data_IF_428981105547
#
_entry.id   IF_428981105547
#
_cell.length_a   1.000
_cell.length_b   1.000
_cell.length_c   1.000
_cell.angle_alpha   90.00
_cell.angle_beta   90.00
_cell.angle_gamma   90.00
#
_symmetry.space_group_name_H-M   'P 1'
#
loop_
_entity.id
_entity.type
_entity.pdbx_description
1 polymer ?
#
# COMPACT_ATOMS: atom_id res chain seq x y z
N UNK A 1 9.83 -5.46 20.14
CA UNK A 1 10.26 -6.72 19.51
C UNK A 1 11.14 -5.89 18.05
N UNK A 2 10.78 -4.86 17.25
CA UNK A 2 11.00 -4.84 16.02
C UNK A 2 12.42 -3.95 15.95
N UNK A 3 13.22 -3.25 17.37
CA UNK A 3 14.58 -3.02 17.24
C UNK A 3 15.56 -3.56 17.63
N UNK A 4 14.87 -5.09 17.99
CA UNK A 4 15.53 -6.11 18.15
C UNK A 4 16.41 -6.94 16.71
N UNK A 5 15.13 -6.78 16.04
CA UNK A 5 14.94 -7.20 14.97
C UNK A 5 15.88 -6.62 13.61
N UNK A 6 16.05 -5.19 13.01
CA UNK A 6 16.82 -4.22 12.97
C UNK A 6 18.20 -4.21 12.97
N UNK A 7 18.51 -4.73 14.38
CA UNK A 7 20.12 -4.81 15.35
C UNK A 7 20.46 -6.20 14.35
N UNK A 8 19.41 -7.43 14.96
CA UNK A 8 19.61 -8.88 14.16
C UNK A 8 20.13 -8.91 12.98
N UNK A 9 19.26 -7.54 11.53
CA UNK A 9 19.55 -7.95 10.27
C UNK A 9 20.62 -7.10 10.01
N UNK A 10 20.80 -5.97 10.59
CA UNK A 10 22.02 -5.39 10.86
C UNK A 10 23.34 -6.37 10.90
N UNK A 11 23.09 -7.05 12.03
CA UNK A 11 24.45 -8.12 12.81
C UNK A 11 24.88 -9.19 11.50
N UNK A 12 23.68 -9.24 11.16
CA UNK A 12 23.44 -10.71 10.11
C UNK A 12 23.85 -10.02 8.55
N UNK A 13 23.71 -8.60 8.53
CA UNK A 13 24.40 -8.42 7.18
C UNK A 13 26.09 -7.70 7.63
N UNK A 14 26.49 -7.50 8.49
CA UNK A 14 27.78 -7.30 9.31
C UNK A 14 28.70 -8.61 9.05
N UNK A 15 28.03 -9.83 9.37
CA UNK A 15 28.39 -10.78 9.35
C UNK A 15 29.15 -11.72 7.90
N UNK A 16 27.74 -11.04 6.98
CA UNK A 16 27.56 -11.63 5.51
C UNK A 16 28.77 -10.74 4.84
N UNK A 17 29.13 -9.37 5.50
CA UNK A 17 30.34 -8.69 4.68
C UNK A 17 31.49 -9.11 5.50
N UNK A 18 31.81 -9.14 6.48
CA UNK A 18 33.00 -10.18 7.04
C UNK A 18 33.16 -11.59 5.92
N UNK A 19 32.33 -12.41 5.94
CA UNK A 19 32.81 -13.45 5.33
C UNK A 19 32.86 -13.26 3.91
N UNK A 20 32.48 -12.43 2.97
CA UNK A 20 32.90 -11.81 1.52
C UNK A 20 34.36 -10.92 1.97
N UNK A 21 34.32 -9.99 2.74
CA UNK A 21 35.63 -9.53 2.90
C UNK A 21 36.77 -10.84 2.76
N UNK A 22 36.46 -11.60 3.60
CA UNK A 22 37.47 -12.89 4.00
C UNK A 22 37.65 -13.70 2.34
N UNK A 23 36.20 -14.07 2.01
CA UNK A 23 36.65 -14.45 0.62
C UNK A 23 37.38 -13.55 -0.53
N UNK A 24 37.20 -12.60 -0.68
CA UNK A 24 38.28 -11.62 -1.32
C UNK A 24 39.21 -11.58 -0.78
N UNK A 25 39.87 -11.38 0.70
CA UNK A 25 41.29 -11.35 1.03
C UNK A 25 41.99 -12.75 0.29
N UNK A 26 41.30 -13.99 0.51
CA UNK A 26 41.89 -15.03 -0.16
C UNK A 26 41.87 -14.86 -1.45
N UNK A 27 41.01 -15.03 -1.81
CA UNK A 27 41.06 -14.46 -3.73
C UNK A 27 41.84 -13.62 -3.95
N UNK A 28 43.11 -12.58 -3.55
CA UNK A 28 43.92 -11.74 -3.18
C UNK A 28 45.18 -12.45 -3.12
N UNK A 29 44.97 -13.30 -1.79
CA UNK A 29 45.96 -13.91 -1.16
C UNK A 29 46.97 -15.23 -2.43
N UNK A 30 45.52 -15.94 -3.06
CA UNK A 30 45.50 -17.01 -4.23
C UNK A 30 46.49 -16.19 -5.27
N UNK A 31 45.95 -15.20 -5.66
CA UNK A 31 46.79 -14.70 -6.54
C UNK A 31 47.98 -14.18 -6.81
N UNK A 32 48.11 -13.37 -5.65
CA UNK A 32 50.20 -13.37 -5.39
C UNK A 32 50.48 -14.31 -5.45
N UNK A 33 49.92 -15.55 -4.18
CA UNK A 33 50.87 -16.94 -4.50
C UNK A 33 51.20 -17.68 -6.06
N UNK A 34 49.78 -17.91 -6.73
CA UNK A 34 49.98 -17.90 -8.04
C UNK A 34 51.13 -17.84 -8.74
N UNK A 35 50.88 -16.12 -9.00
CA UNK A 35 51.97 -14.87 -9.70
C UNK A 35 53.26 -15.08 -8.86
N UNK A 36 53.29 -15.10 -7.89
CA UNK A 36 54.81 -15.49 -7.26
C UNK A 36 55.55 -17.21 -7.64
N UNK A 37 54.18 -18.57 -7.64
CA UNK A 37 54.90 -19.58 -8.20
C UNK A 37 55.27 -19.02 -9.57
N UNK A 38 54.64 -18.66 -10.59
CA UNK A 38 54.91 -18.54 -12.00
C UNK A 38 56.20 -17.64 -12.30
N UNK A 39 56.56 -16.78 -11.36
CA UNK A 39 57.84 -15.52 -11.23
C UNK A 39 59.12 -16.81 -11.07
N UNK A 40 59.01 -16.93 -9.57
CA UNK A 40 59.65 -17.62 -9.28
C UNK A 40 60.42 -19.16 -9.79
N UNK A 41 58.95 -19.48 -10.34
CA UNK A 41 59.64 -20.77 -11.33
C UNK A 41 59.97 -20.58 -12.56
N UNK A 42 59.69 -19.32 -13.01
CA UNK A 42 60.77 -18.62 -14.67
C UNK A 42 61.90 -18.46 -14.18
N UNK A 43 62.25 -18.16 -13.01
CA UNK A 43 63.78 -17.98 -12.78
C UNK A 43 64.85 -19.38 -12.30
N UNK A 44 63.72 -20.17 -11.95
CA UNK A 44 64.58 -21.40 -11.28
C UNK A 44 64.48 -22.39 -12.66
N UNK A 45 64.01 -22.25 -13.48
CA UNK A 45 64.15 -23.19 -14.98
C UNK A 45 65.44 -23.73 -15.61
N UNK A 46 66.58 -22.96 -14.99
CA UNK A 46 67.75 -22.83 -15.07
C UNK A 46 69.00 -23.70 -14.40
N UNK A 47 68.44 -24.50 -13.05
CA UNK A 47 69.14 -24.62 -12.45
C UNK A 47 69.48 -26.22 -11.80
N UNK A 48 68.13 -27.12 -11.85
CA UNK A 48 67.50 -28.35 -11.81
C UNK A 48 67.66 -29.34 -12.59
N UNK A 49 68.03 -30.80 -12.21
CA UNK A 49 68.39 -31.68 -13.61
C UNK A 49 67.21 -32.47 -13.57
N UNK A 50 67.49 -33.81 -13.99
CA UNK A 50 66.48 -35.11 -14.50
C UNK A 50 65.08 -35.63 -13.29
N UNK A 51 65.48 -35.30 -12.00
CA UNK A 51 64.99 -35.90 -11.00
C UNK A 51 64.52 -34.96 -10.34
N UNK A 52 64.04 -33.38 -10.58
CA UNK A 52 63.17 -32.46 -10.87
C UNK A 52 61.80 -32.66 -11.31
N UNK A 53 61.65 -33.58 -12.02
CA UNK A 53 60.41 -33.14 -13.31
C UNK A 53 59.62 -33.61 -12.97
N UNK A 54 58.84 -34.59 -11.93
CA UNK A 54 57.80 -35.19 -10.81
C UNK A 54 57.38 -33.63 -10.22
N UNK A 55 58.43 -33.15 -9.45
CA UNK A 55 58.10 -32.00 -8.16
C UNK A 55 57.60 -30.90 -9.75
N UNK A 56 58.12 -30.56 -10.66
CA UNK A 56 57.82 -29.37 -11.43
C UNK A 56 56.29 -29.43 -12.17
N UNK A 57 55.91 -30.82 -12.24
CA UNK A 57 54.41 -30.84 -12.73
C UNK A 57 53.13 -30.52 -11.80
N UNK A 58 53.54 -30.93 -10.50
CA UNK A 58 52.48 -30.50 -9.12
C UNK A 58 52.71 -29.56 -9.29
N UNK A 59 54.06 -28.31 -8.93
CA UNK A 59 53.90 -26.91 -9.17
C UNK A 59 53.07 -26.07 -9.75
N UNK A 60 53.71 -26.54 -10.98
CA UNK A 60 52.58 -25.87 -12.10
C UNK A 60 51.26 -26.31 -12.08
N UNK A 61 51.00 -27.62 -11.66
CA UNK A 61 48.95 -27.43 -10.94
C UNK A 61 48.63 -27.18 -10.49
N UNK A 62 49.76 -26.86 -8.60
CA UNK A 62 49.13 -26.13 -7.74
C UNK A 62 49.40 -24.67 -7.75
N UNK A 63 49.72 -24.17 -8.70
CA UNK A 63 49.84 -22.32 -9.45
C UNK A 63 49.03 -22.29 -10.45
N UNK A 64 48.39 -22.94 -10.91
CA UNK A 64 47.20 -22.87 -11.74
C UNK A 64 45.98 -23.06 -10.79
N UNK A 65 46.19 -23.82 -9.88
CA UNK A 65 45.18 -24.23 -9.42
C UNK A 65 44.36 -23.05 -8.28
N UNK A 66 45.71 -22.48 -7.75
CA UNK A 66 45.56 -21.28 -7.34
C UNK A 66 44.91 -19.71 -7.75
N UNK A 67 45.50 -19.62 -8.98
CA UNK A 67 44.72 -18.62 -10.01
C UNK A 67 43.25 -19.03 -10.45
N UNK A 68 43.05 -20.42 -10.10
CA UNK A 68 41.53 -20.24 -10.68
C UNK A 68 40.71 -20.54 -9.57
N UNK A 69 41.08 -21.02 -8.58
CA UNK A 69 40.50 -20.38 -7.47
C UNK A 69 40.45 -18.78 -6.83
N UNK A 70 41.24 -18.07 -6.85
CA UNK A 70 41.57 -17.02 -7.25
C UNK A 70 40.21 -16.21 -8.66
N UNK A 71 40.16 -16.58 -9.77
CA UNK A 71 39.27 -15.60 -10.14
C UNK A 71 37.99 -16.16 -9.73
N UNK A 72 37.61 -17.34 -9.19
CA UNK A 72 36.32 -17.98 -9.09
C UNK A 72 35.85 -17.09 -7.30
N UNK A 73 36.69 -17.05 -6.48
CA UNK A 73 36.31 -15.94 -5.54
C UNK A 73 36.31 -14.57 -5.87
N UNK A 74 37.44 -14.07 -6.72
CA UNK A 74 36.84 -12.60 -6.57
C UNK A 74 35.85 -12.16 -7.67
N UNK A 75 35.27 -13.22 -8.46
CA UNK A 75 34.04 -13.37 -9.56
C UNK A 75 32.78 -13.15 -8.13
N UNK A 76 33.02 -14.31 -7.37
CA UNK A 76 31.75 -14.57 -6.74
C UNK A 76 31.74 -13.17 -5.37
N UNK A 77 33.07 -12.19 -5.12
CA UNK A 77 32.85 -11.46 -4.08
C UNK A 77 32.49 -10.17 -4.77
N UNK A 78 32.85 -9.78 -6.00
CA UNK A 78 32.04 -8.84 -6.64
C UNK A 78 31.19 -8.87 -7.75
N UNK A 79 30.71 -9.87 -7.68
CA UNK A 79 29.31 -10.33 -8.14
C UNK A 79 28.07 -10.08 -7.11
N UNK A 80 28.57 -10.54 -6.23
CA UNK A 80 27.96 -10.07 -4.62
C UNK A 80 27.69 -8.99 -4.46
N UNK A 81 29.30 -8.08 -4.61
CA UNK A 81 29.08 -6.65 -3.65
C UNK A 81 27.95 -5.56 -4.94
N UNK A 82 28.28 -6.33 -6.46
CA UNK A 82 27.25 -5.57 -7.54
C UNK A 82 25.92 -5.87 -7.15
N UNK A 83 25.89 -7.14 -6.57
CA UNK A 83 24.48 -7.63 -6.58
C UNK A 83 23.73 -6.61 -5.15
N UNK A 84 24.68 -6.59 -3.86
CA UNK A 84 23.95 -5.66 -3.11
C UNK A 84 23.99 -4.24 -2.88
N UNK A 85 24.88 -3.99 -3.99
CA UNK A 85 24.82 -2.23 -4.44
C UNK A 85 23.82 -1.67 -5.33
N UNK A 86 23.45 -3.00 -6.17
CA UNK A 86 22.22 -2.47 -7.12
C UNK A 86 21.34 -2.95 -7.36
N UNK A 87 20.99 -3.94 -6.70
CA UNK A 87 19.44 -4.63 -6.05
C UNK A 87 19.34 -3.84 -4.51
N UNK A 88 19.49 -2.84 -4.53
CA UNK A 88 18.59 -2.35 -3.25
C UNK A 88 17.00 -2.84 -3.11
N UNK A 89 16.73 -3.03 -2.29
CA UNK A 89 15.07 -3.49 -2.03
C UNK A 89 14.20 -2.12 -3.07
N UNK A 90 13.27 -2.62 -3.54
CA UNK A 90 12.91 -1.32 -4.00
C UNK A 90 11.89 -0.53 -3.09
N UNK A 91 12.15 0.90 -3.21
CA UNK A 91 11.99 1.85 -1.79
C UNK A 91 11.57 2.74 -2.60
N UNK A 92 10.25 3.14 -2.17
CA UNK A 92 9.40 4.33 -2.70
C UNK A 92 9.46 5.52 -1.91
N UNK A 93 10.43 7.25 -1.90
CA UNK A 93 10.21 7.99 -1.29
C UNK A 93 8.60 8.56 -0.71
N UNK A 94 8.28 8.62 0.36
CA UNK A 94 7.08 9.19 1.10
C UNK A 94 7.86 10.50 1.60
N UNK A 95 7.09 11.64 1.68
CA UNK A 95 7.30 12.73 1.92
C UNK A 95 6.50 13.05 2.72
N UNK A 96 7.32 13.70 3.79
CA UNK A 96 6.33 13.84 5.43
C UNK A 96 6.86 15.18 5.67
N UNK A 97 5.92 15.37 6.86
CA UNK A 97 6.36 16.87 7.27
C UNK A 97 7.70 16.78 8.02
N UNK A 98 8.55 16.10 8.70
CA UNK A 98 9.38 15.90 9.53
C UNK A 98 10.63 15.51 8.30
N UNK A 99 10.32 14.88 7.00
CA UNK A 99 11.32 14.74 5.90
C UNK A 99 10.90 13.88 4.84
N UNK A 100 12.02 13.01 3.85
CA UNK A 100 11.59 12.00 3.31
C UNK A 100 12.05 10.93 3.74
N UNK A 101 10.85 10.03 3.82
CA UNK A 101 10.85 8.71 4.29
C UNK A 101 11.08 7.47 3.10
N UNK A 102 12.08 6.71 2.74
CA UNK A 102 11.84 5.71 2.00
C UNK A 102 11.28 4.64 2.53
N UNK A 103 10.26 3.74 1.63
CA UNK A 103 9.46 2.63 2.34
C UNK A 103 9.90 1.40 1.68
N UNK A 104 9.92 0.40 1.68
CA UNK A 104 10.23 -0.77 1.09
C UNK A 104 9.11 -0.65 0.53
N UNK A 105 8.69 -1.20 -0.90
CA UNK A 105 7.28 -1.76 -1.64
C UNK A 105 6.57 -2.56 -1.10
N UNK A 106 6.87 -4.27 -0.53
CA UNK A 106 6.79 -5.23 0.27
C UNK A 106 6.03 -4.56 1.42
N UNK A 107 6.51 -3.51 2.07
CA UNK A 107 5.90 -3.28 3.38
C UNK A 107 4.68 -2.19 2.95
N UNK A 108 4.96 -1.39 2.24
CA UNK A 108 3.83 -0.96 1.41
C UNK A 108 2.87 -1.32 1.47
N UNK A 109 2.46 -2.81 0.08
CA UNK A 109 1.94 -3.59 0.06
C UNK A 109 1.11 -4.36 1.22
N UNK A 110 1.76 -4.60 2.49
CA UNK A 110 1.26 -5.17 3.88
C UNK A 110 0.12 -4.04 4.24
N UNK A 111 1.07 -3.01 4.22
CA UNK A 111 0.11 -1.38 4.63
C UNK A 111 -1.64 -1.33 3.93
N UNK A 112 -1.23 -1.38 2.44
CA UNK A 112 -2.49 -1.10 1.98
C UNK A 112 -3.50 -2.34 2.38
N UNK A 113 -3.03 -3.87 2.41
CA UNK A 113 -3.79 -4.57 2.82
C UNK A 113 -4.79 -4.72 3.63
N UNK A 114 -3.84 -4.54 4.75
CA UNK A 114 -4.66 -4.33 6.09
C UNK A 114 -5.71 -3.47 6.59
N UNK A 115 -5.13 -1.86 5.33
CA UNK A 115 -6.14 -1.35 5.62
C UNK A 115 -7.39 -1.51 4.71
N UNK A 116 -7.41 -2.16 3.65
CA UNK A 116 -8.77 -2.95 2.68
C UNK A 116 -9.17 -3.84 3.58
N UNK A 117 -8.78 -4.74 4.29
CA UNK A 117 -9.24 -5.46 5.14
C UNK A 117 -10.08 -4.98 6.56
N UNK A 118 -9.98 -3.82 6.64
CA UNK A 118 -10.43 -2.74 7.89
C UNK A 118 -9.54 -3.50 9.52
N UNK A 119 -8.42 -4.35 8.84
CA UNK A 119 -7.91 -4.59 10.04
C UNK A 119 -7.10 -3.69 11.03
N UNK A 120 -8.11 -2.76 12.09
CA UNK A 120 -7.71 -1.68 12.46
C UNK A 120 -6.82 -2.08 13.32
N UNK A 121 -6.68 -3.31 14.06
CA UNK A 121 -4.92 -3.80 14.95
C UNK A 121 -3.90 -3.78 14.09
N UNK A 122 -3.66 -4.04 12.77
CA UNK A 122 -2.74 -3.91 12.52
C UNK A 122 -2.15 -3.06 11.77
N UNK A 123 -2.92 -2.07 11.56
CA UNK A 123 -3.06 -0.57 10.89
C UNK A 123 -2.33 -0.02 12.24
N UNK A 124 -2.91 0.01 13.40
CA UNK A 124 -2.48 0.76 14.73
C UNK A 124 -0.98 0.39 14.69
N UNK A 125 -0.86 -0.99 14.86
CA UNK A 125 0.77 -1.13 15.17
C UNK A 125 1.58 -0.61 14.04
N UNK A 126 1.39 -0.73 12.82
CA UNK A 126 1.81 -0.03 11.54
C UNK A 126 2.37 1.28 11.25
N UNK A 127 1.41 2.22 12.20
CA UNK A 127 1.46 3.20 12.43
C UNK A 127 2.23 3.65 13.02
N UNK A 128 2.02 2.80 14.63
CA UNK A 128 2.63 3.37 15.57
C UNK A 128 4.65 2.94 15.50
N UNK A 129 4.86 1.62 14.77
CA UNK A 129 6.56 1.10 14.45
C UNK A 129 6.80 2.24 13.26
N UNK A 130 5.98 3.10 12.14
CA UNK A 130 6.48 3.48 11.02
C UNK A 130 5.22 4.61 10.94
N UNK A 131 5.46 6.25 11.59
CA UNK A 131 5.01 7.03 11.51
C UNK A 131 4.90 8.09 10.37
N UNK A 132 5.37 7.39 9.30
CA UNK A 132 5.78 8.12 8.07
C UNK A 132 4.52 7.11 7.13
N UNK A 133 3.66 6.46 7.59
CA UNK A 133 2.54 5.66 7.34
C UNK A 133 1.21 6.78 7.66
N UNK A 134 1.50 7.43 8.13
CA UNK A 134 -0.08 8.93 8.28
C UNK A 134 -0.38 9.58 6.92
N UNK A 135 1.01 10.04 6.27
CA UNK A 135 0.92 10.75 4.93
C UNK A 135 1.22 10.13 4.18
N UNK A 136 0.94 8.08 4.18
CA UNK A 136 0.95 7.53 2.71
C UNK A 136 0.13 7.66 1.44
N UNK A 137 0.82 7.64 0.74
CA UNK A 137 0.26 7.76 -0.58
C UNK A 137 -0.10 6.32 -1.67
N UNK A 138 -0.64 5.66 -2.79
CA UNK A 138 -1.00 4.85 -3.20
C UNK A 138 -0.47 4.85 -4.20
N UNK A 139 0.03 4.08 -5.39
CA UNK A 139 0.33 3.94 -6.59
C UNK A 139 -0.56 5.68 -7.26
N UNK A 140 -2.22 5.19 -7.34
CA UNK A 140 -2.87 5.83 -7.96
C UNK A 140 -2.60 7.29 -7.22
N UNK A 141 -2.44 7.61 -6.29
CA UNK A 141 -2.24 8.76 -5.50
C UNK A 141 -3.47 8.97 -4.47
N UNK A 142 -3.80 8.08 -4.20
CA UNK A 142 -4.69 7.59 -2.69
C UNK A 142 -4.32 7.65 -1.77
N UNK A 143 -4.63 8.50 -0.62
CA UNK A 143 -4.38 8.70 0.39
C UNK A 143 -4.69 7.49 1.55
N UNK A 144 -4.13 7.30 2.55
CA UNK A 144 -4.44 6.05 3.03
C UNK A 144 -6.19 6.00 3.54
N UNK A 145 -6.51 7.14 4.05
CA UNK A 145 -7.77 7.38 4.29
C UNK A 145 -8.78 7.21 3.07
N UNK A 146 -8.18 7.53 2.07
CA UNK A 146 -9.06 7.38 0.34
C UNK A 146 -9.11 6.14 0.39
N UNK A 147 -7.79 4.95 0.36
CA UNK A 147 -8.02 3.37 0.09
C UNK A 147 -8.99 2.67 1.28
N UNK A 148 -9.24 3.38 2.58
CA UNK A 148 -10.08 3.05 3.70
C UNK A 148 -11.70 3.05 3.41
N UNK A 149 -11.90 3.97 2.49
CA UNK A 149 -13.23 4.85 2.23
C UNK A 149 -13.59 3.91 1.04
N UNK A 150 -13.06 3.60 0.28
CA UNK A 150 -13.31 3.34 -1.10
C UNK A 150 -13.04 1.64 -1.07
N UNK A 151 -12.77 0.97 0.17
CA UNK A 151 -12.53 -0.55 0.62
C UNK A 151 -13.79 -0.49 1.47
N UNK A 152 -15.25 0.49 2.44
CA UNK A 152 -15.77 0.63 3.33
C UNK A 152 -15.37 -0.23 4.44
N UNK A 153 -13.67 0.11 4.44
CA UNK A 153 -12.86 -0.14 5.65
C UNK A 153 -13.36 1.11 7.18
N UNK A 154 -14.90 1.31 7.71
CA UNK A 154 -15.45 1.99 8.77
C UNK A 154 -14.42 2.18 10.10
N UNK A 155 -13.51 1.09 10.41
CA UNK A 155 -12.94 1.09 11.90
C UNK A 155 -11.84 1.80 11.54
N UNK A 156 -11.00 1.61 10.24
CA UNK A 156 -9.65 1.91 9.96
C UNK A 156 -10.32 3.63 9.60
N UNK A 157 -10.95 3.72 8.60
CA UNK A 157 -11.31 5.67 8.68
C UNK A 157 -12.11 6.13 9.85
N UNK A 158 -12.52 5.85 10.84
CA UNK A 158 -12.76 6.64 11.96
C UNK A 158 -11.62 6.34 12.19
N UNK A 159 -10.69 5.65 13.03
CA UNK A 159 -9.52 5.74 13.49
C UNK A 159 -8.48 7.12 13.01
N UNK A 160 -8.62 6.65 11.59
CA UNK A 160 -7.71 7.72 11.08
C UNK A 160 -8.50 9.11 11.71
N UNK A 161 -9.39 9.46 11.18
CA UNK A 161 -10.86 10.73 11.58
C UNK A 161 -10.21 11.17 13.24
N UNK A 162 -10.06 10.23 13.57
CA UNK A 162 -9.99 10.40 14.88
C UNK A 162 -9.04 11.13 15.22
N UNK A 163 -7.84 10.89 14.53
CA UNK A 163 -6.26 11.25 14.42
C UNK A 163 -6.04 12.47 13.55
N UNK A 164 -7.01 13.00 13.41
CA UNK A 164 -7.18 14.24 12.51
C UNK A 164 -6.55 14.65 11.17
N UNK A 165 -6.67 13.07 10.78
CA UNK A 165 -6.36 12.63 8.44
C UNK A 165 -7.98 13.89 8.09
N UNK A 166 -7.42 14.48 7.55
CA UNK A 166 -8.88 15.39 6.49
C UNK A 166 -9.25 14.20 5.75
N UNK A 167 -10.66 14.38 6.31
CA UNK A 167 -11.74 13.30 5.62
C UNK A 167 -11.53 14.16 3.66
N UNK A 168 -11.65 15.14 3.61
CA UNK A 168 -11.26 15.80 2.26
C UNK A 168 -10.56 15.25 1.54
N UNK A 169 -9.33 15.29 1.63
CA UNK A 169 -8.13 14.73 1.33
C UNK A 169 -8.07 12.99 0.98
N UNK A 170 -8.90 12.72 0.21
CA UNK A 170 -8.82 11.33 -0.14
C UNK A 170 -8.18 10.78 -1.18
N UNK A 171 -7.41 11.62 -2.42
CA UNK A 171 -5.73 11.19 -3.13
C UNK A 171 -5.94 12.35 -4.09
N UNK A 172 -5.60 11.89 -5.98
CA UNK A 172 -5.12 12.60 -7.23
C UNK A 172 -6.98 13.01 -7.44
N UNK A 173 -8.06 12.37 -7.30
CA UNK A 173 -9.18 12.87 -7.38
C UNK A 173 -9.57 14.29 -7.05
N UNK A 174 -10.47 14.56 -8.13
CA UNK A 174 -11.41 15.94 -7.66
C UNK A 174 -12.60 15.25 -6.58
N UNK A 175 -12.60 13.76 -6.32
CA UNK A 175 -13.91 13.67 -5.53
C UNK A 175 -13.66 13.65 -4.02
N UNK A 176 -14.45 14.58 -3.22
CA UNK A 176 -14.38 14.51 -1.66
C UNK A 176 -14.21 13.26 -1.00
N UNK A 177 -14.24 12.81 0.42
CA UNK A 177 -14.66 11.18 0.79
C UNK A 177 -16.00 11.11 0.52
N UNK A 178 -17.04 11.80 0.80
CA UNK A 178 -18.39 11.76 0.65
C UNK A 178 -18.37 11.25 -0.61
N UNK A 179 -18.63 12.03 -1.93
CA UNK A 179 -18.67 11.75 -2.91
C UNK A 179 -18.16 9.98 -3.78
N UNK A 180 -16.79 9.88 -2.82
CA UNK A 180 -15.77 8.80 -3.39
C UNK A 180 -16.82 7.49 -2.79
N UNK A 181 -17.96 7.78 -1.77
CA UNK A 181 -18.30 6.64 -1.04
C UNK A 181 -19.65 6.49 -1.67
N UNK A 182 -20.20 7.41 -2.35
CA UNK A 182 -21.69 7.54 -3.06
C UNK A 182 -21.09 7.07 -4.59
N UNK A 183 -20.22 7.25 -4.78
CA UNK A 183 -19.58 6.77 -6.24
C UNK A 183 -19.96 5.11 -5.95
N UNK A 184 -19.60 4.51 -5.31
CA UNK A 184 -19.64 2.52 -4.88
C UNK A 184 -21.16 2.31 -4.89
N UNK A 185 -22.06 3.27 -4.73
CA UNK A 185 -23.32 2.43 -4.59
C UNK A 185 -23.49 2.42 -6.01
N UNK A 186 -23.20 2.94 -7.01
CA UNK A 186 -23.23 2.33 -8.60
C UNK A 186 -22.57 1.19 -8.93
N UNK A 187 -21.37 0.35 -8.22
CA UNK A 187 -20.71 -0.59 -8.21
C UNK A 187 -21.44 -2.00 -7.35
N UNK A 188 -22.69 -1.35 -6.49
CA UNK A 188 -23.54 -2.14 -5.60
C UNK A 188 -23.18 -2.24 -4.44
N UNK A 189 -22.48 -1.38 -3.84
CA UNK A 189 -21.73 -0.87 -2.42
C UNK A 189 -22.58 0.01 -1.84
N UNK A 190 -23.65 -0.53 -1.25
CA UNK A 190 -24.04 0.44 -0.39
C UNK A 190 -23.45 0.32 1.38
N UNK A 191 -23.36 1.63 1.68
CA UNK A 191 -22.44 1.13 3.14
C UNK A 191 -23.02 2.98 3.92
N UNK A 192 -24.05 2.73 4.32
CA UNK A 192 -24.58 4.00 5.21
C UNK A 192 -23.65 4.30 6.52
N UNK A 193 -23.02 3.59 7.06
CA UNK A 193 -22.47 3.63 8.76
C UNK A 193 -21.05 3.97 8.22
N UNK A 194 -20.57 4.32 7.20
CA UNK A 194 -19.27 5.00 6.35
C UNK A 194 -19.62 6.44 5.64
N UNK A 195 -20.93 6.57 5.29
CA UNK A 195 -21.71 7.33 4.85
C UNK A 195 -21.83 8.70 6.15
N UNK A 196 -22.28 8.02 7.18
CA UNK A 196 -23.12 8.54 8.35
C UNK A 196 -21.45 9.30 9.35
N UNK A 197 -20.72 8.14 9.17
CA UNK A 197 -19.38 8.16 9.74
C UNK A 197 -18.31 9.63 9.51
N UNK A 198 -18.63 9.75 7.72
CA UNK A 198 -18.02 11.10 6.79
C UNK A 198 -18.69 12.32 7.66
N UNK A 199 -19.94 12.18 7.67
CA UNK A 199 -21.05 13.01 7.95
C UNK A 199 -20.62 13.36 10.03
N UNK A 200 -20.27 13.06 10.49
CA UNK A 200 -19.89 13.10 11.97
C UNK A 200 -18.64 13.95 11.80
N UNK A 201 -17.63 14.02 11.17
CA UNK A 201 -16.37 14.61 10.67
C UNK A 201 -16.51 15.95 9.50
N UNK A 202 -17.96 16.20 9.58
CA UNK A 202 -18.09 17.51 8.60
C UNK A 202 -17.87 17.12 7.04
N UNK A 203 -17.87 16.11 6.90
CA UNK A 203 -18.01 15.93 5.21
C UNK A 203 -18.81 16.74 4.26
N UNK A 204 -18.77 17.28 3.24
CA UNK A 204 -19.87 17.96 2.94
C UNK A 204 -20.30 16.94 1.70
N UNK A 205 -22.36 16.91 2.16
CA UNK A 205 -23.02 15.92 1.10
C UNK A 205 -23.22 16.93 -0.23
N UNK A 206 -22.84 18.03 -0.11
CA UNK A 206 -23.18 19.19 -1.36
C UNK A 206 -22.51 19.09 -2.44
N UNK A 207 -22.88 18.78 -4.07
CA UNK A 207 -21.92 19.01 -5.06
C UNK A 207 -22.76 19.69 -6.13
N UNK A 208 -21.94 20.92 -7.27
CA UNK A 208 -22.40 21.81 -7.99
C UNK A 208 -23.35 21.10 -9.12
N UNK A 209 -22.64 19.82 -9.27
CA UNK A 209 -23.15 19.35 -11.05
C UNK A 209 -23.26 17.82 -10.40
N UNK A 210 -24.93 17.08 -10.00
CA UNK A 210 -24.87 15.56 -9.94
C UNK A 210 -25.85 15.75 -10.97
N UNK A 211 -25.15 15.56 -11.88
CA UNK A 211 -26.40 14.99 -13.57
C UNK A 211 -27.27 13.96 -13.20
N UNK A 212 -27.13 12.87 -11.89
CA UNK A 212 -27.95 12.21 -11.92
C UNK A 212 -28.50 12.12 -11.10
N UNK A 213 -30.08 11.63 -10.50
CA UNK A 213 -30.21 11.04 -9.19
C UNK A 213 -29.40 10.83 -8.47
N UNK A 214 -29.63 11.05 -7.29
CA UNK A 214 -28.87 10.74 -5.86
C UNK A 214 -29.03 8.73 -6.09
N UNK A 215 -27.69 8.72 -5.84
CA UNK A 215 -27.43 7.11 -5.74
C UNK A 215 -27.87 6.77 -4.28
N UNK A 216 -27.93 7.24 -3.91
CA UNK A 216 -28.07 6.97 -2.16
C UNK A 216 -29.95 6.58 -1.63
N UNK A 217 -30.70 7.63 -3.21
CA UNK A 217 -32.15 7.44 -2.95
C UNK A 217 -32.32 5.91 -3.54
N UNK A 218 -31.74 5.58 -4.49
CA UNK A 218 -31.95 4.78 -5.15
C UNK A 218 -31.47 3.30 -4.41
N UNK A 219 -30.48 3.76 -3.67
CA UNK A 219 -29.96 2.00 -3.09
C UNK A 219 -31.07 2.14 -1.57
N UNK A 220 -31.50 3.24 -0.81
CA UNK A 220 -32.48 2.56 -0.05
C UNK A 220 -34.12 2.27 -0.20
N UNK A 221 -33.79 2.74 -1.67
CA UNK A 221 -35.23 2.16 -1.89
C UNK A 221 -35.17 0.30 -2.75
N UNK A 222 -33.72 -0.03 -2.89
CA UNK A 222 -33.60 -1.32 -3.15
C UNK A 222 -33.95 -2.68 -2.89
N UNK A 223 -34.41 -2.64 -1.82
CA UNK A 223 -35.18 -3.77 -1.04
C UNK A 223 -36.77 -3.79 -1.11
N UNK A 224 -37.29 -2.31 -0.94
CA UNK A 224 -38.45 -2.31 -1.18
C UNK A 224 -38.49 -2.17 0.75
N UNK A 225 -37.68 -1.90 1.66
CA UNK A 225 -37.87 -1.93 2.95
C UNK A 225 -36.84 -0.30 3.21
N UNK A 226 -38.04 1.12 3.47
CA UNK A 226 -37.25 1.78 3.46
C UNK A 226 -37.04 1.71 5.70
N UNK A 227 -36.47 1.80 5.63
CA UNK A 227 -36.04 1.84 7.30
C UNK A 227 -35.89 3.19 8.43
N UNK A 228 -36.31 3.62 9.36
CA UNK A 228 -36.28 4.20 9.89
C UNK A 228 -34.63 4.94 10.40
N UNK A 229 -33.42 4.28 10.16
CA UNK A 229 -31.80 4.37 10.12
C UNK A 229 -31.75 5.16 8.63
N UNK A 230 -31.95 4.89 7.71
CA UNK A 230 -31.96 5.56 6.76
C UNK A 230 -32.75 6.98 6.41
N UNK A 231 -34.24 6.80 6.59
CA UNK A 231 -34.79 7.86 7.07
C UNK A 231 -33.97 8.88 7.91
N UNK A 232 -33.10 8.84 9.14
CA UNK A 232 -32.06 9.31 9.43
C UNK A 232 -31.23 9.91 8.89
N UNK A 233 -30.38 9.21 8.19
CA UNK A 233 -29.21 9.20 7.61
C UNK A 233 -29.94 10.49 6.04
N UNK A 234 -30.98 10.11 5.63
CA UNK A 234 -31.17 11.21 4.68
C UNK A 234 -31.62 12.56 5.02
N UNK A 235 -32.50 12.67 6.61
CA UNK A 235 -32.55 13.91 7.07
C UNK A 235 -31.31 14.66 7.55
N UNK A 236 -30.43 13.84 7.69
CA UNK A 236 -28.66 14.39 7.75
C UNK A 236 -28.23 15.05 6.53
N UNK A 237 -28.33 14.16 5.82
CA UNK A 237 -27.81 14.55 4.03
C UNK A 237 -28.43 16.05 3.59
N UNK A 238 -29.74 15.88 4.08
CA UNK A 238 -30.92 17.56 3.34
C UNK A 238 -30.07 18.67 3.96
N UNK A 239 -30.00 18.14 5.12
CA UNK A 239 -29.36 19.51 6.60
C UNK A 239 -28.21 19.67 5.99
N UNK A 240 -26.92 18.83 5.32
CA UNK A 240 -26.17 18.68 5.27
C UNK A 240 -25.46 19.49 3.37
N UNK A 241 -27.10 20.19 2.96
CA UNK A 241 -27.27 20.70 1.69
C UNK A 241 -26.71 19.57 0.66
N UNK A 242 -27.59 18.42 0.69
CA UNK A 242 -27.46 17.31 -0.73
C UNK A 242 -28.69 17.87 -1.59
N UNK A 243 -28.43 18.19 -2.99
CA UNK A 243 -29.28 18.76 -3.67
C UNK A 243 -30.39 17.36 -3.93
N UNK A 244 -31.84 18.02 -4.00
CA UNK A 244 -32.68 16.81 -4.00
C UNK A 244 -33.50 17.16 -5.65
N UNK A 245 -32.73 18.59 -6.48
CA UNK A 245 -33.50 18.49 -7.38
C UNK A 245 -32.71 17.93 -8.73
N UNK A 246 -32.10 17.52 -8.46
CA UNK A 246 -31.16 16.56 -9.55
C UNK A 246 -32.37 15.11 -10.07
N UNK A 247 -32.61 15.23 -11.44
CA UNK A 247 -33.50 14.43 -12.01
C UNK A 247 -32.81 12.80 -12.34
N UNK A 248 -33.07 11.87 -13.17
CA UNK A 248 -32.92 10.78 -13.59
C UNK A 248 -32.64 11.02 -15.02
N UNK A 249 -32.41 9.56 -15.73
CA UNK A 249 -32.80 9.60 -17.07
C UNK A 249 -34.24 9.71 -18.28
N UNK A 250 -35.19 9.57 -17.28
CA UNK A 250 -36.19 9.98 -17.27
C UNK A 250 -37.20 11.36 -16.77
N UNK A 251 -36.02 12.28 -15.86
CA UNK A 251 -36.48 13.40 -15.97
C UNK A 251 -37.54 13.18 -13.79
N UNK A 252 -37.48 12.17 -13.44
CA UNK A 252 -37.67 11.75 -12.27
C UNK A 252 -36.72 12.38 -11.32
N UNK A 253 -37.11 13.34 -10.33
CA UNK A 253 -36.22 14.09 -9.11
C UNK A 253 -36.38 12.89 -7.90
N UNK A 254 -35.90 12.98 -7.03
CA UNK A 254 -35.77 12.02 -5.59
C UNK A 254 -37.42 11.55 -5.34
N UNK A 255 -38.06 12.71 -5.32
CA UNK A 255 -39.75 13.06 -4.67
C UNK A 255 -40.62 11.39 -5.34
N UNK A 256 -40.08 12.33 -6.86
CA UNK A 256 -41.15 11.59 -7.78
C UNK A 256 -40.37 10.03 -8.31
N UNK A 257 -39.25 9.47 -7.97
CA UNK A 257 -38.92 8.48 -8.04
C UNK A 257 -39.08 7.34 -6.56
N UNK A 258 -38.81 8.06 -5.78
CA UNK A 258 -39.81 7.51 -4.45
C UNK A 258 -41.49 7.07 -4.47
N UNK A 259 -42.50 8.01 -4.99
CA UNK A 259 -43.21 8.23 -5.32
C UNK A 259 -43.87 6.73 -5.94
N UNK A 260 -42.81 6.28 -6.94
CA UNK A 260 -43.08 5.68 -8.18
C UNK A 260 -42.55 4.19 -7.68
N UNK A 261 -41.30 4.25 -6.93
CA UNK A 261 -40.95 2.64 -6.32
C UNK A 261 -41.64 2.45 -5.41
N UNK A 262 -41.83 3.36 -4.34
CA UNK A 262 -42.76 2.83 -3.30
C UNK A 262 -43.77 2.13 -3.28
N UNK A 263 -44.54 2.56 -4.62
CA UNK A 263 -46.05 1.98 -5.51
C UNK A 263 -45.69 1.05 -5.94
N UNK A 264 -44.58 0.65 -6.85
CA UNK A 264 -44.01 -0.69 -7.57
C UNK A 264 -43.46 -1.65 -6.39
N UNK A 265 -43.07 -1.30 -5.04
CA UNK A 265 -42.53 -2.17 -4.33
C UNK A 265 -42.95 -2.69 -2.97
N UNK A 266 -44.11 -2.01 -3.08
CA UNK A 266 -45.09 -1.98 -2.11
C UNK A 266 -44.85 -1.06 -0.42
N UNK A 267 -43.60 -0.37 -0.52
CA UNK A 267 -43.55 0.64 0.50
C UNK A 267 -44.85 1.36 0.75
N UNK A 268 -45.55 1.53 0.01
CA UNK A 268 -46.58 2.44 0.33
C UNK A 268 -47.46 1.83 0.99
N UNK A 269 -48.01 0.92 1.20
CA UNK A 269 -49.00 0.17 1.45
C UNK A 269 -48.55 -0.36 2.93
N UNK A 270 -47.12 -1.20 3.39
CA UNK A 270 -46.12 -1.69 3.81
C UNK A 270 -45.67 -1.35 4.62
N UNK A 271 -45.13 0.16 4.61
CA UNK A 271 -44.54 0.96 5.48
C UNK A 271 -45.02 2.67 5.26
N UNK A 272 -46.45 2.88 5.52
CA UNK A 272 -47.05 3.78 5.25
C UNK A 272 -46.64 5.31 5.91
N UNK A 273 -45.67 4.81 7.51
CA UNK A 273 -45.43 6.11 7.97
C UNK A 273 -44.22 6.28 7.90
N UNK A 274 -43.00 5.27 7.33
CA UNK A 274 -41.66 5.98 6.86
C UNK A 274 -41.79 6.70 5.22
N UNK A 275 -42.83 6.09 4.15
CA UNK A 275 -42.56 6.30 3.09
C UNK A 275 -43.29 8.10 3.02
N UNK A 276 -44.15 8.22 4.32
CA UNK A 276 -44.32 9.89 4.35
C UNK A 276 -43.57 10.67 4.56
N UNK A 277 -42.95 9.71 5.62
CA UNK A 277 -41.71 11.07 6.28
C UNK A 277 -40.62 10.79 5.21
N UNK A 278 -40.68 9.90 4.30
CA UNK A 278 -39.35 9.79 3.25
C UNK A 278 -39.42 11.18 1.87
N UNK A 279 -41.08 11.08 1.60
CA UNK A 279 -41.59 12.25 0.87
C UNK A 279 -41.41 13.45 1.37
N UNK A 280 -41.89 13.95 3.06
CA UNK A 280 -41.84 14.87 3.62
C UNK A 280 -40.16 15.79 3.86
N UNK A 281 -38.92 14.33 4.20
CA UNK A 281 -38.05 14.64 3.41
C UNK A 281 -37.34 15.37 2.33
N UNK A 282 -37.49 14.61 1.24
CA UNK A 282 -37.63 14.52 -0.13
C UNK A 282 -38.23 16.13 -1.11
N UNK A 283 -38.99 16.66 0.12
CA UNK A 283 -40.05 17.90 -0.02
C UNK A 283 -39.43 19.50 0.26
N UNK A 284 -38.38 19.06 1.05
CA UNK A 284 -37.73 20.40 2.01
C UNK A 284 -38.36 20.81 3.18
#
# INVERSE_FOLDING_TARGET
MAFMGVLVAAGLFYVVFLIWLGVLVLGVVLLVLGILFEVFYGRNKRRLGAEGVGKKKWQKVAGIVCLVISVINLGLAGGSFYFITHMGPDTKTVSTENGVVSVLQEERFAFEGAVERDDLDEVKRMLEEKPAYWDYKAVDGSTVIGIAIANGSVEVTRFLLENGVDADVVGSSTDTAFWRCVRKIKEGIYNPEMLELLLDYGASAYREEVSYLNPIIAAMCEDGDLTDEELDLLERLVDAGMSLTNTNGIGENAEAYLERIGKEKGIADDQPEQYERGLELLRG
#
